data_IF_720269687373
#
_entry.id   IF_720269687373
#
_cell.length_a   1.000
_cell.length_b   1.000
_cell.length_c   1.000
_cell.angle_alpha   90.00
_cell.angle_beta   90.00
_cell.angle_gamma   90.00
#
_symmetry.space_group_name_H-M   'P 1'
#
loop_
_entity.id
_entity.type
_entity.pdbx_description
1 polymer ?
#
# COMPACT_ATOMS: atom_id res chain seq x y z
N UNK A 1 -41.70 -32.27 -18.25
CA UNK A 1 -41.80 -30.53 -16.87
C UNK A 1 -42.74 -30.25 -15.96
N UNK A 2 -43.28 -31.19 -16.19
CA UNK A 2 -44.71 -31.35 -15.21
C UNK A 2 -43.73 -32.53 -14.19
N UNK A 3 -42.86 -33.27 -13.60
CA UNK A 3 -42.19 -34.00 -12.84
C UNK A 3 -41.26 -33.36 -12.15
N UNK A 4 -40.77 -32.27 -12.69
CA UNK A 4 -40.28 -31.39 -11.32
C UNK A 4 -40.89 -30.66 -10.58
N UNK A 5 -41.87 -30.34 -11.00
CA UNK A 5 -42.95 -29.06 -10.58
C UNK A 5 -43.28 -29.73 -9.27
N UNK A 6 -43.89 -30.91 -9.49
CA UNK A 6 -44.73 -31.99 -7.95
C UNK A 6 -43.90 -32.39 -7.15
N UNK A 7 -42.10 -32.65 -7.79
CA UNK A 7 -41.56 -32.91 -6.57
C UNK A 7 -41.05 -31.39 -5.98
N UNK A 8 -40.64 -31.03 -6.66
CA UNK A 8 -40.61 -29.17 -5.82
C UNK A 8 -41.68 -28.72 -5.38
N UNK A 9 -43.04 -29.29 -5.05
CA UNK A 9 -44.40 -28.83 -3.99
C UNK A 9 -44.02 -29.64 -3.54
N UNK A 10 -44.05 -30.88 -3.33
CA UNK A 10 -43.96 -32.03 -2.23
C UNK A 10 -42.71 -31.52 -1.44
N UNK A 11 -41.71 -31.50 -1.98
CA UNK A 11 -40.42 -31.00 -0.78
C UNK A 11 -40.68 -29.80 0.05
N UNK A 12 -41.41 -28.80 -0.58
CA UNK A 12 -41.81 -27.54 -0.06
C UNK A 12 -42.75 -27.86 0.96
N UNK A 13 -44.32 -28.74 0.36
CA UNK A 13 -44.97 -28.85 1.50
C UNK A 13 -44.66 -29.81 2.89
N UNK A 14 -43.29 -30.68 2.34
CA UNK A 14 -42.99 -31.98 3.71
C UNK A 14 -41.72 -31.26 4.82
N UNK A 15 -41.17 -29.86 4.03
CA UNK A 15 -40.58 -28.60 4.73
C UNK A 15 -41.34 -28.22 5.84
N UNK A 16 -42.43 -27.86 5.33
CA UNK A 16 -43.32 -27.52 5.93
C UNK A 16 -44.62 -27.51 6.91
N UNK A 17 -44.73 -29.18 6.97
CA UNK A 17 -45.56 -29.83 7.54
C UNK A 17 -45.49 -29.74 9.39
N UNK A 18 -47.01 -29.01 9.70
CA UNK A 18 -46.58 -28.91 11.06
C UNK A 18 -47.53 -30.09 11.86
N UNK A 19 -47.12 -31.19 11.67
CA UNK A 19 -47.59 -32.78 12.03
C UNK A 19 -46.76 -33.54 12.67
N UNK A 20 -45.28 -33.29 12.73
CA UNK A 20 -44.10 -34.12 13.10
C UNK A 20 -43.13 -33.14 13.64
N UNK A 21 -43.05 -32.92 15.21
CA UNK A 21 -41.71 -32.75 15.85
C UNK A 21 -40.81 -33.88 15.66
N UNK A 22 -40.66 -34.17 14.57
CA UNK A 22 -39.32 -34.98 14.43
C UNK A 22 -38.60 -34.48 14.12
N UNK A 23 -37.48 -35.01 15.34
CA UNK A 23 -36.41 -34.60 15.84
C UNK A 23 -35.40 -34.59 13.92
N UNK A 24 -36.08 -35.20 12.78
CA UNK A 24 -35.72 -34.80 11.98
C UNK A 24 -35.67 -33.53 11.29
N UNK A 25 -36.60 -33.05 11.55
CA UNK A 25 -36.97 -31.50 10.94
C UNK A 25 -35.81 -30.82 11.70
N UNK A 26 -35.55 -30.88 12.98
CA UNK A 26 -34.59 -30.06 13.74
C UNK A 26 -33.30 -30.44 12.92
N UNK A 27 -32.72 -31.40 13.03
CA UNK A 27 -31.60 -31.96 12.56
C UNK A 27 -31.19 -31.97 10.60
N UNK A 28 -32.31 -31.68 9.65
CA UNK A 28 -32.43 -31.21 8.96
C UNK A 28 -32.27 -29.46 8.57
N UNK A 29 -32.89 -28.80 9.47
CA UNK A 29 -32.84 -27.31 9.73
C UNK A 29 -31.05 -27.02 10.13
N UNK A 30 -30.87 -28.15 10.91
CA UNK A 30 -29.12 -27.63 11.74
C UNK A 30 -28.17 -27.60 10.63
N UNK A 31 -28.31 -28.87 9.42
CA UNK A 31 -27.45 -29.33 8.65
C UNK A 31 -27.52 -27.78 7.86
N UNK A 32 -28.79 -27.18 7.34
CA UNK A 32 -29.09 -26.60 6.32
C UNK A 32 -27.98 -25.35 7.03
N UNK A 33 -28.39 -24.80 8.50
CA UNK A 33 -27.61 -23.53 8.94
C UNK A 33 -26.00 -23.55 9.18
N UNK A 34 -25.46 -25.56 9.17
CA UNK A 34 -24.69 -25.59 9.48
C UNK A 34 -23.27 -25.49 8.13
N UNK A 35 -23.80 -25.56 6.86
CA UNK A 35 -23.49 -24.99 5.65
C UNK A 35 -23.62 -23.41 5.63
N UNK A 36 -25.15 -22.63 5.49
CA UNK A 36 -25.29 -21.57 5.22
C UNK A 36 -24.44 -20.35 6.03
N UNK A 37 -24.01 -20.76 7.49
CA UNK A 37 -23.41 -20.04 8.04
C UNK A 37 -22.21 -19.53 7.65
N UNK A 38 -20.92 -20.76 7.55
CA UNK A 38 -19.82 -20.57 6.80
C UNK A 38 -20.00 -20.08 5.53
N UNK A 39 -20.43 -20.59 5.08
CA UNK A 39 -20.78 -19.87 3.59
C UNK A 39 -20.73 -18.36 3.76
N UNK A 40 -21.91 -17.94 4.48
CA UNK A 40 -21.89 -16.99 4.54
C UNK A 40 -20.90 -15.88 5.10
N UNK A 41 -20.38 -16.59 6.13
CA UNK A 41 -19.43 -16.09 6.80
C UNK A 41 -18.22 -15.54 5.54
N UNK A 42 -17.74 -16.78 4.92
CA UNK A 42 -16.53 -16.60 3.93
C UNK A 42 -16.36 -15.29 2.99
N UNK A 43 -18.06 -15.35 2.28
CA UNK A 43 -18.37 -14.24 1.44
C UNK A 43 -18.47 -13.23 1.76
N UNK A 44 -18.94 -12.79 3.10
CA UNK A 44 -18.60 -11.25 4.21
C UNK A 44 -16.89 -11.00 4.08
N UNK A 45 -16.47 -12.10 4.70
CA UNK A 45 -15.08 -11.97 4.84
C UNK A 45 -14.58 -11.60 3.58
N UNK A 46 -14.18 -12.58 2.76
CA UNK A 46 -13.76 -12.24 1.26
C UNK A 46 -14.12 -10.47 0.82
N UNK A 47 -15.51 -10.31 1.15
CA UNK A 47 -16.13 -8.92 0.77
C UNK A 47 -15.03 -7.81 1.48
N UNK A 48 -15.02 -8.33 2.40
CA UNK A 48 -14.25 -7.03 4.07
C UNK A 48 -12.60 -7.19 3.23
N UNK A 49 -12.04 -8.17 2.74
CA UNK A 49 -10.58 -8.43 2.61
C UNK A 49 -10.34 -7.67 1.10
N UNK A 50 -11.56 -7.81 -0.15
CA UNK A 50 -11.28 -6.94 -1.09
C UNK A 50 -11.49 -5.58 -1.20
N UNK A 51 -12.18 -5.35 -0.53
CA UNK A 51 -12.90 -3.56 0.05
C UNK A 51 -11.22 -3.19 1.17
N UNK A 52 -10.69 -3.72 1.97
CA UNK A 52 -9.84 -3.50 2.33
C UNK A 52 -8.29 -3.28 1.61
N UNK A 53 -8.23 -4.51 0.82
CA UNK A 53 -7.19 -3.89 -0.51
C UNK A 53 -7.07 -3.04 -1.20
N UNK A 54 -8.63 -2.91 -1.55
CA UNK A 54 -8.63 -1.72 -2.27
C UNK A 54 -8.40 -0.41 -1.91
N UNK A 55 -8.65 -0.28 -0.59
CA UNK A 55 -8.26 1.34 0.42
C UNK A 55 -6.79 1.80 0.77
N UNK A 56 -6.48 0.32 1.05
CA UNK A 56 -4.73 -0.23 1.17
C UNK A 56 -4.32 0.78 -0.03
N UNK A 57 -4.40 -0.26 -1.49
CA UNK A 57 -3.70 0.20 -2.89
C UNK A 57 -4.13 1.62 -3.13
N UNK A 58 -5.26 2.39 -2.40
CA UNK A 58 -5.43 3.59 -2.80
C UNK A 58 -4.40 4.53 -2.02
N UNK A 59 -4.91 4.47 -0.52
CA UNK A 59 -3.52 5.13 0.01
C UNK A 59 -2.53 5.41 -0.32
N UNK A 60 -1.28 3.69 -0.67
CA UNK A 60 -0.03 3.92 -1.20
C UNK A 60 -0.14 4.53 -2.94
N UNK A 61 -1.25 4.31 -3.62
CA UNK A 61 -1.33 5.21 -4.22
C UNK A 61 -0.84 6.57 -4.75
N UNK A 62 -1.34 7.19 -3.57
CA UNK A 62 -1.42 8.93 -3.86
C UNK A 62 0.45 9.44 -3.39
N UNK A 63 1.18 8.58 -2.64
CA UNK A 63 2.35 8.82 -2.34
C UNK A 63 3.13 8.24 -3.04
N UNK A 64 3.18 7.03 -3.89
CA UNK A 64 4.55 6.39 -4.24
C UNK A 64 3.29 5.95 -5.49
N UNK A 65 3.95 6.66 -7.11
CA UNK A 65 3.55 6.93 -8.33
C UNK A 65 3.54 5.35 -8.61
N UNK A 66 3.34 4.71 -9.62
CA UNK A 66 2.79 3.92 -10.31
C UNK A 66 4.16 3.22 -11.15
N UNK A 67 5.44 3.78 -10.91
CA UNK A 67 6.74 3.18 -11.77
C UNK A 67 7.51 4.15 -10.99
N UNK A 68 8.94 3.32 -10.62
CA UNK A 68 10.02 3.89 -10.24
C UNK A 68 11.51 3.58 -11.03
N UNK A 69 12.05 4.43 -11.50
CA UNK A 69 13.03 3.89 -12.12
C UNK A 69 14.14 4.40 -11.08
N UNK A 70 15.45 2.99 -10.77
CA UNK A 70 16.43 3.25 -9.92
C UNK A 70 17.48 2.85 -10.52
N UNK A 71 18.33 3.05 -9.91
CA UNK A 71 20.22 2.50 -10.08
C UNK A 71 19.94 0.70 -9.66
N UNK A 72 20.86 -0.01 -11.08
CA UNK A 72 20.59 -1.04 -10.86
C UNK A 72 21.98 -1.72 -9.44
N UNK A 73 22.68 -0.80 -9.61
CA UNK A 73 24.08 -0.66 -8.32
C UNK A 73 24.06 0.32 -7.76
N UNK A 74 24.66 0.26 -6.51
CA UNK A 74 24.62 1.75 -6.04
C UNK A 74 22.89 2.12 -5.31
N UNK A 75 23.18 3.76 -4.66
CA UNK A 75 22.31 4.13 -4.56
C UNK A 75 21.91 5.51 -4.89
N UNK A 76 22.86 5.97 -6.09
CA UNK A 76 22.25 7.20 -6.24
C UNK A 76 21.90 7.07 -7.93
N UNK A 77 21.84 7.67 -9.12
CA UNK A 77 21.91 7.68 -10.28
C UNK A 77 22.12 8.85 -10.57
N UNK A 78 22.60 9.17 -11.95
CA UNK A 78 22.64 11.08 -12.65
C UNK A 78 21.73 11.17 -13.07
N UNK A 79 20.87 12.31 -12.45
CA UNK A 79 19.88 12.75 -12.74
C UNK A 79 19.86 13.92 -13.97
N UNK A 80 19.83 13.52 -15.08
CA UNK A 80 19.50 13.96 -16.47
C UNK A 80 18.64 14.31 -16.67
N UNK A 81 18.24 15.26 -17.69
CA UNK A 81 17.21 15.89 -18.48
C UNK A 81 16.99 15.31 -19.38
N UNK A 82 17.80 14.17 -20.37
CA UNK A 82 17.93 13.76 -21.61
C UNK A 82 17.05 12.40 -20.93
N UNK A 83 17.21 12.06 -19.96
CA UNK A 83 16.47 10.38 -19.15
C UNK A 83 15.09 10.88 -18.69
N UNK A 84 14.86 12.21 -18.07
CA UNK A 84 13.86 12.35 -18.06
C UNK A 84 12.62 13.15 -19.33
N UNK A 85 13.06 13.36 -20.20
CA UNK A 85 12.63 13.29 -21.74
C UNK A 85 12.11 12.36 -22.65
N UNK A 86 13.08 10.97 -22.59
CA UNK A 86 13.00 10.19 -22.98
C UNK A 86 12.12 9.52 -22.52
N UNK A 87 11.55 9.36 -21.14
CA UNK A 87 10.67 9.10 -20.21
C UNK A 87 9.18 9.15 -20.50
N UNK A 88 9.29 11.25 -20.55
CA UNK A 88 8.34 11.66 -20.89
C UNK A 88 7.40 11.44 -22.14
N UNK A 89 8.58 11.13 -23.56
CA UNK A 89 8.11 10.88 -24.47
C UNK A 89 6.98 9.93 -24.87
N UNK A 90 7.04 8.62 -23.69
CA UNK A 90 6.03 7.77 -23.35
C UNK A 90 4.53 8.22 -23.64
N UNK A 91 3.96 7.90 -24.38
CA UNK A 91 2.54 8.38 -24.34
C UNK A 91 1.92 7.88 -23.06
N UNK A 92 1.77 6.85 -22.12
CA UNK A 92 1.21 5.69 -21.07
C UNK A 92 1.77 7.16 -20.05
N UNK A 93 3.00 8.14 -20.46
CA UNK A 93 3.60 8.63 -18.99
C UNK A 93 2.86 10.21 -18.87
N UNK A 94 2.54 10.57 -17.61
CA UNK A 94 2.20 11.55 -17.60
C UNK A 94 3.08 12.64 -16.73
N UNK A 95 3.81 12.52 -16.08
CA UNK A 95 5.08 13.71 -15.38
C UNK A 95 5.94 12.08 -14.92
N UNK A 96 7.02 12.69 -14.85
CA UNK A 96 8.77 12.16 -14.06
C UNK A 96 9.23 13.38 -13.32
N UNK A 97 9.18 13.02 -11.86
CA UNK A 97 10.24 13.79 -10.77
C UNK A 97 10.85 12.94 -10.56
N UNK A 98 12.43 13.64 -10.17
CA UNK A 98 13.64 13.29 -9.55
C UNK A 98 13.41 13.57 -7.70
N UNK A 99 13.94 12.39 -7.24
CA UNK A 99 13.49 12.32 -5.80
C UNK A 99 15.53 11.79 -5.07
N UNK A 100 15.82 12.38 -4.40
CA UNK A 100 16.76 11.80 -3.65
C UNK A 100 16.87 11.56 -2.29
N UNK A 101 16.68 10.28 -1.62
CA UNK A 101 16.25 10.31 -0.27
C UNK A 101 17.69 9.90 0.46
N UNK A 102 17.77 10.32 1.87
CA UNK A 102 18.82 9.93 2.78
C UNK A 102 18.26 10.22 3.97
N UNK A 103 18.86 9.31 4.83
CA UNK A 103 19.05 9.51 6.55
C UNK A 103 19.25 10.52 7.33
N UNK A 104 19.21 11.52 7.75
CA UNK A 104 19.09 12.17 8.39
C UNK A 104 18.63 12.17 9.85
N UNK A 105 19.90 13.39 10.85
CA UNK A 105 19.57 13.51 12.28
C UNK A 105 18.77 14.98 11.81
N UNK A 106 17.55 15.18 12.49
CA UNK A 106 16.50 16.23 12.66
C UNK A 106 16.80 16.55 13.94
N UNK A 107 16.88 17.80 14.03
CA UNK A 107 17.08 18.99 15.14
C UNK A 107 16.13 20.00 15.42
N UNK A 108 15.21 20.27 16.52
CA UNK A 108 14.53 21.72 16.19
C UNK A 108 14.23 22.16 18.08
N UNK A 109 15.33 22.89 18.48
CA UNK A 109 15.42 23.69 19.58
C UNK A 109 15.92 22.36 20.19
N UNK A 110 15.72 21.59 21.21
CA UNK A 110 16.05 20.95 22.06
C UNK A 110 15.67 19.17 21.52
N UNK A 111 14.84 19.24 20.72
CA UNK A 111 14.52 18.05 20.11
C UNK A 111 15.00 17.34 19.33
N UNK A 112 15.38 16.27 18.69
CA UNK A 112 15.71 15.61 17.83
C UNK A 112 15.24 14.01 17.24
N UNK A 113 15.12 13.91 16.24
CA UNK A 113 14.66 12.61 15.53
C UNK A 113 14.92 12.02 14.34
N UNK A 114 15.37 10.94 14.05
CA UNK A 114 16.09 10.45 12.77
C UNK A 114 15.03 10.53 11.61
N UNK A 115 14.90 10.66 10.73
CA UNK A 115 13.85 10.74 9.70
C UNK A 115 14.81 10.62 8.08
N UNK A 116 14.01 10.29 7.49
CA UNK A 116 14.59 10.06 5.95
C UNK A 116 13.87 11.39 5.11
N UNK A 117 15.07 12.14 4.51
CA UNK A 117 15.44 13.37 4.14
C UNK A 117 14.93 12.90 2.50
N UNK A 118 13.78 13.53 2.10
CA UNK A 118 13.49 13.21 0.73
C UNK A 118 13.32 14.55 -0.33
N UNK A 119 14.31 14.91 -0.93
CA UNK A 119 14.82 16.07 -2.12
C UNK A 119 13.80 15.72 -3.24
N UNK A 120 13.18 16.76 -3.58
CA UNK A 120 12.67 16.77 -5.07
C UNK A 120 12.40 18.03 -5.87
N UNK A 121 12.41 17.59 -6.63
CA UNK A 121 12.23 18.75 -7.93
C UNK A 121 11.00 19.39 -8.15
N UNK A 122 11.02 20.17 -8.76
CA UNK A 122 9.61 21.27 -9.57
C UNK A 122 8.51 20.45 -9.75
N UNK A 123 8.44 19.30 -10.15
CA UNK A 123 7.61 18.09 -11.01
C UNK A 123 7.22 17.59 -10.02
N UNK A 124 7.09 17.53 -8.77
CA UNK A 124 7.17 16.54 -7.72
C UNK A 124 5.59 16.17 -7.65
N UNK A 125 4.77 17.89 -7.29
CA UNK A 125 3.40 18.18 -7.10
C UNK A 125 2.57 17.76 -8.91
N UNK A 126 3.08 17.10 -9.44
CA UNK A 126 2.57 16.76 -10.58
C UNK A 126 2.50 15.28 -11.08
N UNK A 127 3.64 14.79 -10.16
CA UNK A 127 3.91 13.32 -10.26
C UNK A 127 3.06 12.62 -8.74
N UNK A 128 3.04 13.16 -7.85
CA UNK A 128 2.58 12.80 -6.67
C UNK A 128 1.81 13.86 -6.05
N UNK A 129 0.25 13.50 -5.53
CA UNK A 129 -1.04 14.58 -4.74
C UNK A 129 -0.59 14.94 -3.90
N UNK A 130 0.71 15.31 -3.38
CA UNK A 130 1.44 15.81 -1.39
C UNK A 130 0.23 17.22 -1.22
N UNK A 131 -0.36 17.78 -2.31
CA UNK A 131 -1.01 19.01 -1.65
C UNK A 131 -2.11 18.31 -1.55
N UNK A 132 -3.07 17.57 -1.91
CA UNK A 132 -3.86 16.78 -0.98
C UNK A 132 -3.82 16.39 0.39
N UNK A 133 -2.41 15.82 0.42
CA UNK A 133 -2.62 15.55 1.91
C UNK A 133 -1.68 16.60 3.20
N UNK A 134 -1.65 17.61 2.86
CA UNK A 134 -1.00 18.45 3.98
C UNK A 134 -2.45 18.65 4.66
N UNK A 135 -2.06 18.23 6.08
CA UNK A 135 -2.84 18.96 7.28
C UNK A 135 -2.66 20.04 7.94
N UNK A 136 -1.64 20.73 7.80
CA UNK A 136 -1.08 22.20 8.47
C UNK A 136 -0.05 22.98 7.34
N UNK A 137 -0.15 24.05 7.04
CA UNK A 137 0.53 24.79 6.35
C UNK A 137 0.24 24.67 4.54
N UNK A 138 1.53 24.80 3.84
CA UNK A 138 1.28 24.34 2.66
C UNK A 138 2.73 23.89 1.71
N UNK A 139 2.59 23.05 0.86
CA UNK A 139 3.73 22.88 -0.14
C UNK A 139 4.33 23.78 -0.73
N UNK A 140 5.33 24.61 -0.04
CA UNK A 140 6.38 25.38 -0.37
C UNK A 140 7.86 24.67 -0.05
N UNK A 141 8.28 24.52 -0.73
CA UNK A 141 9.89 24.48 -0.70
C UNK A 141 11.12 24.94 -0.62
N UNK A 142 10.82 26.47 -1.46
CA UNK A 142 11.41 27.93 -1.50
C UNK A 142 10.59 28.66 -1.31
N UNK A 143 10.57 29.86 -0.62
CA UNK A 143 10.20 31.26 -0.91
C UNK A 143 11.26 32.11 -0.61
N UNK A 144 10.76 33.46 -0.49
CA UNK A 144 11.66 34.81 -0.10
C UNK A 144 12.36 34.80 1.22
N UNK A 145 12.11 34.09 2.16
CA UNK A 145 12.97 33.59 3.61
C UNK A 145 14.14 32.92 3.21
N UNK A 146 14.45 32.03 2.08
CA UNK A 146 14.82 31.02 1.71
C UNK A 146 14.20 29.48 1.86
N UNK A 147 14.85 28.41 1.89
CA UNK A 147 14.46 27.41 1.79
C UNK A 147 13.54 26.21 3.04
N UNK A 148 12.57 25.70 2.52
CA UNK A 148 11.85 25.55 3.55
C UNK A 148 11.68 23.92 3.13
N UNK A 149 10.61 23.21 4.62
CA UNK A 149 10.76 21.45 4.21
C UNK A 149 8.94 21.36 4.92
N UNK A 150 8.67 20.19 3.93
CA UNK A 150 7.55 19.83 4.96
C UNK A 150 7.77 18.58 5.78
N UNK A 151 7.23 18.35 6.79
CA UNK A 151 7.51 17.49 7.60
C UNK A 151 6.28 15.85 7.74
N UNK A 152 6.67 15.04 7.47
CA UNK A 152 5.43 14.11 8.17
C UNK A 152 5.00 14.19 9.46
N UNK A 153 3.80 13.90 9.46
CA UNK A 153 2.76 14.24 10.97
C UNK A 153 3.39 14.29 12.27
N UNK A 154 3.87 12.31 11.89
CA UNK A 154 4.89 11.94 12.99
C UNK A 154 6.14 12.65 13.29
N UNK A 155 7.57 13.06 12.19
CA UNK A 155 8.29 13.72 12.35
C UNK A 155 7.93 14.62 13.11
N UNK A 156 7.30 15.54 12.48
CA UNK A 156 6.57 16.93 13.31
C UNK A 156 5.95 16.66 14.69
N UNK A 157 5.58 15.77 14.92
CA UNK A 157 5.61 15.27 16.55
C UNK A 157 6.21 15.17 17.40
N UNK A 158 7.55 14.35 16.72
CA UNK A 158 8.88 14.09 17.45
C UNK A 158 9.48 15.37 17.78
N UNK A 159 9.48 16.50 16.72
CA UNK A 159 10.42 17.68 16.48
C UNK A 159 9.90 18.43 17.41
N UNK A 160 8.48 18.56 17.78
CA UNK A 160 7.48 19.45 18.34
C UNK A 160 7.23 21.10 18.00
N UNK A 161 6.80 20.63 16.32
CA UNK A 161 6.44 21.21 15.56
C UNK A 161 4.95 21.57 15.67
N UNK A 162 4.63 22.69 16.47
CA UNK A 162 3.17 22.57 17.12
C UNK A 162 2.70 23.78 16.17
N UNK A 163 3.75 24.70 15.86
CA UNK A 163 3.68 25.83 15.01
C UNK A 163 4.80 26.06 14.33
N UNK A 164 4.14 26.22 12.78
CA UNK A 164 5.19 26.92 11.71
C UNK A 164 5.52 28.05 11.78
N UNK A 165 7.22 28.46 13.00
CA UNK A 165 7.26 29.39 12.82
C UNK A 165 8.62 30.19 12.18
N UNK A 166 9.32 30.61 12.15
CA UNK A 166 10.16 30.99 11.66
C UNK A 166 11.80 30.41 12.08
N UNK A 167 11.69 29.25 13.43
CA UNK A 167 12.81 28.50 13.59
C UNK A 167 12.91 27.54 12.54
N UNK A 168 14.39 27.70 12.33
CA UNK A 168 15.02 26.34 11.26
C UNK A 168 15.20 25.21 11.63
N UNK A 169 14.60 24.02 11.11
CA UNK A 169 14.88 22.46 11.49
C UNK A 169 16.49 22.08 10.74
N UNK A 170 17.57 22.13 11.89
CA UNK A 170 18.64 21.67 11.27
C UNK A 170 18.75 20.14 10.82
N UNK A 171 19.11 20.08 9.90
CA UNK A 171 19.49 18.60 9.43
C UNK A 171 20.81 18.10 9.37
N UNK A 172 21.14 17.14 9.53
CA UNK A 172 22.56 16.71 9.89
C UNK A 172 23.19 15.29 9.13
N UNK A 173 23.92 15.16 8.28
CA UNK A 173 24.36 13.81 7.50
C UNK A 173 26.08 13.59 7.52
N UNK A 174 26.36 12.42 7.88
CA UNK A 174 27.92 11.54 7.61
C UNK A 174 28.12 12.54 6.42
N UNK A 175 29.73 13.51 6.51
CA UNK A 175 29.84 13.63 5.33
C UNK A 175 30.38 12.03 4.77
N UNK A 176 30.70 12.11 3.47
CA UNK A 176 31.15 10.82 2.49
C UNK A 176 32.53 11.06 2.44
N UNK A 177 33.15 12.58 2.80
CA UNK A 177 34.31 12.47 2.57
C UNK A 177 35.34 11.85 3.69
N UNK A 178 36.65 11.68 3.23
CA UNK A 178 37.61 11.55 4.37
C UNK A 178 37.91 12.45 5.77
N UNK A 179 36.83 11.24 6.61
CA UNK A 179 37.48 11.93 8.24
C UNK A 179 38.51 13.07 8.49
N UNK A 180 39.03 14.01 8.46
CA UNK A 180 40.32 14.50 8.77
C UNK A 180 40.38 13.95 10.47
N UNK A 181 41.68 13.54 11.15
CA UNK A 181 41.63 13.57 12.56
C UNK A 181 41.85 14.36 13.31
N UNK A 182 42.31 15.79 12.69
CA UNK A 182 41.96 17.46 12.86
C UNK A 182 41.48 18.08 13.33
N UNK A 183 39.66 17.60 12.43
CA UNK A 183 38.97 18.31 12.54
C UNK A 183 37.87 17.64 12.46
N UNK A 184 37.39 17.21 13.72
CA UNK A 184 36.20 16.05 14.06
C UNK A 184 34.83 16.58 13.09
N UNK A 185 34.70 18.19 13.23
CA UNK A 185 33.38 18.72 12.82
C UNK A 185 33.55 18.62 11.37
N UNK A 186 34.63 18.52 10.98
CA UNK A 186 34.14 18.25 9.44
C UNK A 186 33.97 17.32 8.31
N UNK A 187 33.08 16.27 9.09
CA UNK A 187 33.01 15.28 8.63
C UNK A 187 31.14 14.95 9.19
N UNK A 188 30.82 16.32 9.37
CA UNK A 188 29.25 16.31 9.27
C UNK A 188 28.80 17.66 8.33
N UNK A 189 27.69 17.01 6.92
CA UNK A 189 26.95 17.95 6.37
C UNK A 189 26.15 18.18 7.70
N UNK A 190 25.75 20.08 7.01
CA UNK A 190 24.53 20.18 7.74
C UNK A 190 23.93 21.58 7.05
N UNK A 191 22.37 21.26 6.75
CA UNK A 191 21.70 22.00 6.41
C UNK A 191 20.86 23.04 7.27
N UNK A 192 19.94 24.20 7.08
CA UNK A 192 18.68 24.45 8.13
C UNK A 192 18.10 24.98 7.26
N UNK A 193 16.38 24.15 7.89
CA UNK A 193 15.25 25.01 6.38
C UNK A 193 13.98 25.13 7.68
N UNK A 194 13.38 26.13 6.88
CA UNK A 194 12.55 26.25 7.91
C UNK A 194 10.88 25.25 7.55
N UNK A 195 10.07 24.98 8.93
CA UNK A 195 8.88 24.19 8.53
C UNK A 195 8.10 25.38 7.56
N UNK A 196 7.53 24.41 6.18
CA UNK A 196 6.75 25.62 5.66
C UNK A 196 5.08 24.53 5.87
N UNK A 197 5.02 23.44 6.52
CA UNK A 197 3.61 22.69 6.57
C UNK A 197 4.17 21.25 6.80
N UNK A 198 3.30 20.23 7.66
CA UNK A 198 3.11 19.00 7.73
C UNK A 198 1.69 18.58 6.84
N UNK A 199 2.20 17.40 6.27
CA UNK A 199 1.50 16.32 5.73
C UNK A 199 1.25 15.22 6.47
N UNK A 200 -0.14 14.32 6.01
CA UNK A 200 -0.47 13.31 6.99
C UNK A 200 -0.96 12.21 5.85
N UNK A 201 -0.40 11.30 5.91
CA UNK A 201 -1.24 9.95 5.03
C UNK A 201 -1.43 9.00 5.76
N UNK A 202 0.07 8.28 6.38
CA UNK A 202 -0.31 6.76 7.26
C UNK A 202 1.02 7.40 8.26
N UNK A 203 0.92 6.15 9.07
CA UNK A 203 1.81 6.52 10.28
C UNK A 203 3.16 6.11 9.75
N UNK A 204 3.33 5.14 8.85
CA UNK A 204 4.80 4.65 8.77
C UNK A 204 5.12 6.16 7.75
N UNK A 205 4.70 6.62 6.75
CA UNK A 205 5.14 7.86 5.88
C UNK A 205 5.05 8.68 7.04
N UNK A 206 4.42 9.10 7.57
CA UNK A 206 4.60 10.72 8.40
C UNK A 206 5.37 10.21 9.54
N UNK A 207 5.94 8.99 9.68
CA UNK A 207 7.29 8.89 10.62
C UNK A 207 8.75 9.06 10.44
N UNK A 208 8.48 8.57 9.31
CA UNK A 208 9.57 8.16 8.37
C UNK A 208 10.01 9.73 7.62
N UNK A 209 9.11 10.33 7.07
CA UNK A 209 9.42 11.50 6.07
C UNK A 209 9.82 12.55 5.80
N UNK A 210 10.68 14.07 5.65
CA UNK A 210 10.74 15.15 5.57
C UNK A 210 10.83 15.72 4.32
N UNK A 211 10.33 16.14 3.45
CA UNK A 211 10.07 16.45 2.61
C UNK A 211 11.09 18.06 2.20
N UNK A 212 12.01 18.05 1.49
CA UNK A 212 12.72 19.58 0.57
C UNK A 212 12.77 20.01 -0.62
N UNK A 213 13.83 20.54 -1.03
CA UNK A 213 14.04 20.98 -2.46
C UNK A 213 15.33 20.09 -2.46
N UNK A 214 15.40 19.43 -3.63
CA UNK A 214 16.59 18.79 -4.32
C UNK A 214 18.00 18.56 -4.13
N UNK A 215 17.83 20.47 -4.39
CA UNK A 215 18.57 21.12 -4.43
C UNK A 215 19.54 21.30 -2.95
N UNK A 216 18.79 21.34 -1.57
CA UNK A 216 19.17 21.55 -0.56
C UNK A 216 19.47 19.56 -0.27
N UNK A 217 18.79 19.22 -0.61
CA UNK A 217 18.83 17.48 -0.01
C UNK A 217 20.31 16.81 -0.77
N UNK A 218 20.71 17.24 -2.10
CA UNK A 218 21.95 17.65 -2.89
C UNK A 218 23.15 17.78 -1.92
N UNK A 219 23.20 18.93 -1.61
CA UNK A 219 23.98 19.30 -0.57
C UNK A 219 24.25 18.97 0.42
N UNK A 220 23.16 18.65 1.46
CA UNK A 220 23.17 17.88 2.66
C UNK A 220 23.71 16.35 2.46
N UNK A 221 23.13 15.88 1.31
CA UNK A 221 23.28 14.29 1.24
C UNK A 221 25.14 14.34 0.35
N UNK A 222 25.46 15.19 -0.55
CA UNK A 222 26.97 15.27 -0.99
C UNK A 222 26.77 14.57 -2.37
N UNK A 223 25.92 14.92 -3.22
CA UNK A 223 25.29 14.37 -4.39
C UNK A 223 25.06 15.57 -5.15
N UNK A 224 26.21 15.82 -5.79
CA UNK A 224 25.80 17.23 -6.79
C UNK A 224 24.50 17.11 -8.06
N UNK A 225 25.14 15.97 -8.68
CA UNK A 225 24.44 15.60 -9.55
C UNK A 225 23.27 14.63 -9.54
N UNK A 226 23.30 13.83 -8.26
CA UNK A 226 22.53 12.56 -7.95
C UNK A 226 21.10 12.51 -7.86
N UNK A 227 20.03 11.70 -7.89
CA UNK A 227 19.04 11.14 -7.56
C UNK A 227 19.02 9.51 -6.90
N UNK A 228 18.28 9.22 -6.44
CA UNK A 228 18.30 8.28 -5.57
C UNK A 228 17.20 7.27 -6.51
N UNK A 229 16.37 7.72 -7.04
CA UNK A 229 15.46 7.26 -8.22
C UNK A 229 14.25 8.70 -9.11
N UNK A 230 14.31 8.11 -10.09
CA UNK A 230 13.01 8.85 -10.94
C UNK A 230 11.61 8.51 -11.00
N UNK A 231 10.71 9.20 -10.18
CA UNK A 231 9.09 8.49 -10.07
C UNK A 231 8.25 8.95 -11.02
N UNK A 232 8.26 7.68 -11.63
CA UNK A 232 7.02 8.28 -13.62
C UNK A 232 5.22 7.61 -12.78
N UNK A 233 5.02 9.16 -12.90
CA UNK A 233 3.65 9.17 -13.00
C UNK A 233 2.79 8.47 -14.54
N UNK A 234 1.85 7.64 -14.21
CA UNK A 234 0.87 7.18 -15.31
C UNK A 234 -0.35 7.75 -15.32
N UNK A 235 -0.84 7.92 -16.90
CA UNK A 235 -2.06 8.58 -17.70
C UNK A 235 -3.13 7.65 -16.83
N UNK A 236 -2.95 6.19 -16.55
CA UNK A 236 -3.58 5.26 -16.53
C UNK A 236 -2.54 3.81 -15.62
N UNK A 237 -3.49 3.79 -14.61
CA UNK A 237 -2.67 2.83 -13.54
C UNK A 237 -2.66 1.73 -13.88
N UNK A 238 -3.46 0.98 -14.75
CA UNK A 238 -3.76 -0.10 -15.12
C UNK A 238 -2.66 -0.76 -16.69
N UNK A 239 -2.39 0.66 -17.46
CA UNK A 239 -0.87 0.57 -18.53
C UNK A 239 0.37 -0.11 -17.77
N UNK A 240 0.43 -0.27 -16.67
CA UNK A 240 1.69 0.45 -15.58
C UNK A 240 2.87 -0.97 -16.57
N UNK A 241 2.31 -2.34 -16.48
CA UNK A 241 3.18 -3.24 -16.95
C UNK A 241 3.62 -2.56 -18.53
N UNK A 242 2.72 -2.30 -19.17
CA UNK A 242 3.56 -2.06 -20.85
C UNK A 242 4.33 -0.82 -20.01
N UNK A 243 3.58 0.09 -19.72
CA UNK A 243 4.66 1.62 -19.55
C UNK A 243 5.97 0.81 -19.25
N UNK A 244 6.13 -0.32 -18.34
CA UNK A 244 7.48 -0.56 -17.75
C UNK A 244 8.30 -1.33 -18.62
N UNK A 245 7.52 -2.14 -19.72
CA UNK A 245 8.35 -2.57 -20.79
C UNK A 245 8.87 -1.39 -21.87
N UNK A 246 8.05 -0.48 -22.12
CA UNK A 246 8.66 0.65 -22.96
C UNK A 246 9.72 1.38 -22.12
N UNK A 247 9.61 1.77 -20.81
CA UNK A 247 10.38 2.16 -20.29
C UNK A 247 11.99 1.62 -20.37
N UNK A 248 11.70 0.41 -20.20
CA UNK A 248 13.22 -0.91 -20.32
C UNK A 248 13.83 -1.00 -21.39
N UNK A 249 13.15 -0.74 -22.60
CA UNK A 249 13.61 -0.72 -23.79
C UNK A 249 14.81 0.84 -23.93
N UNK A 250 14.33 1.66 -22.99
CA UNK A 250 15.42 3.13 -23.28
C UNK A 250 16.17 3.28 -22.22
N UNK A 251 16.12 2.61 -21.22
CA UNK A 251 16.77 2.79 -19.99
C UNK A 251 17.82 2.47 -20.26
N UNK A 252 19.52 3.00 -20.07
CA UNK A 252 20.55 2.46 -19.59
C UNK A 252 20.62 1.55 -18.97
N UNK A 253 21.78 0.48 -19.20
CA UNK A 253 22.02 -1.27 -18.15
C UNK A 253 22.26 -0.82 -17.00
N UNK A 254 22.74 0.63 -16.21
CA UNK A 254 22.28 0.57 -15.04
C UNK A 254 21.42 1.10 -14.30
N UNK A 255 20.44 1.13 -14.81
CA UNK A 255 19.14 1.68 -14.55
C UNK A 255 18.01 0.36 -14.62
N UNK A 256 17.29 0.17 -13.60
CA UNK A 256 15.87 -0.82 -13.25
C UNK A 256 14.84 0.52 -13.26
N UNK A 257 13.33 -0.46 -13.80
CA UNK A 257 12.25 -0.08 -13.56
C UNK A 257 11.26 -1.04 -12.48
N UNK A 258 10.78 -0.12 -11.87
CA UNK A 258 9.84 -1.17 -11.08
C UNK A 258 8.32 -0.92 -10.75
N UNK A 259 7.86 -1.61 -10.40
CA UNK A 259 6.17 -0.75 -9.97
C UNK A 259 6.14 -0.63 -8.65
N UNK A 260 5.17 -0.57 -8.35
CA UNK A 260 5.22 -0.10 -7.11
C UNK A 260 4.60 -1.07 -6.15
N UNK A 261 4.27 -2.15 -6.87
CA UNK A 261 4.04 -3.73 -6.45
C UNK A 261 5.27 -4.55 -6.07
N UNK A 262 6.42 -4.14 -6.70
CA UNK A 262 7.49 -4.72 -6.60
C UNK A 262 8.31 -3.63 -5.67
N UNK A 263 8.55 -2.58 -5.68
CA UNK A 263 9.49 -1.92 -4.65
C UNK A 263 8.35 -2.32 -3.18
N UNK A 264 6.86 -2.37 -3.07
CA UNK A 264 6.29 -2.73 -1.61
C UNK A 264 6.56 -4.23 -1.65
N UNK A 265 6.84 -5.46 -2.06
CA UNK A 265 6.46 -6.56 -2.46
C UNK A 265 6.71 -7.22 -1.34
N UNK A 266 7.22 -7.09 -0.18
CA UNK A 266 6.91 -7.43 1.24
C UNK A 266 5.24 -7.36 1.98
N UNK A 267 5.41 -5.87 1.54
CA UNK A 267 3.60 -5.51 1.92
C UNK A 267 2.75 -6.48 1.45
N UNK A 268 2.11 -6.32 0.15
CA UNK A 268 1.86 -6.87 -1.26
C UNK A 268 1.62 -8.97 -1.21
N UNK A 269 2.75 -8.91 -0.85
CA UNK A 269 3.29 -10.27 -0.34
C UNK A 269 2.39 -10.86 0.94
N UNK A 270 2.73 -10.04 2.09
CA UNK A 270 1.76 -10.29 3.24
C UNK A 270 0.29 -10.59 3.08
N UNK A 271 -0.04 -9.26 2.41
CA UNK A 271 -2.10 -9.12 1.92
C UNK A 271 -1.78 -10.60 0.97
N UNK A 272 -1.48 -10.99 0.29
CA UNK A 272 -2.07 -12.30 -0.20
C UNK A 272 -2.12 -13.73 0.24
N UNK A 273 -0.47 -13.42 1.52
CA UNK A 273 -0.40 -14.93 2.22
C UNK A 273 -1.61 -14.40 3.50
N UNK A 274 -2.26 -13.43 4.22
CA UNK A 274 -3.47 -13.60 4.46
C UNK A 274 -4.49 -13.78 3.81
N UNK A 275 -4.95 -13.51 2.71
CA UNK A 275 -5.81 -14.14 1.75
C UNK A 275 -5.84 -15.46 1.65
N UNK A 276 -4.82 -15.89 1.29
CA UNK A 276 -4.93 -17.51 1.08
C UNK A 276 -4.89 -18.31 2.30
N UNK A 277 -4.70 -17.70 3.63
CA UNK A 277 -4.51 -18.61 4.72
C UNK A 277 -6.30 -18.38 5.32
N UNK A 278 -6.90 -16.93 5.27
CA UNK A 278 -8.14 -17.09 4.72
C UNK A 278 -9.40 -17.75 3.98
N UNK A 279 -8.43 -18.13 2.81
CA UNK A 279 -9.14 -18.62 1.72
C UNK A 279 -8.91 -20.70 2.26
N UNK A 280 -7.63 -20.88 2.88
CA UNK A 280 -7.68 -22.37 2.99
C UNK A 280 -8.51 -22.64 4.26
N UNK A 281 -8.17 -21.59 5.69
CA UNK A 281 -9.42 -21.93 6.94
C UNK A 281 -11.14 -22.16 6.47
N UNK A 282 -11.56 -21.15 4.87
CA UNK A 282 -12.78 -21.12 4.78
C UNK A 282 -13.17 -22.83 3.93
N UNK A 283 -12.34 -22.93 3.49
CA UNK A 283 -12.54 -24.61 2.47
C UNK A 283 -12.71 -25.48 3.78
N UNK A 284 -11.40 -25.44 4.55
CA UNK A 284 -11.49 -26.57 5.80
C UNK A 284 -12.77 -26.54 6.19
N UNK A 285 -13.27 -25.51 6.73
CA UNK A 285 -14.70 -25.56 7.52
C UNK A 285 -15.79 -26.03 6.25
N UNK A 286 -15.77 -25.32 5.02
CA UNK A 286 -16.65 -26.23 4.22
C UNK A 286 -16.58 -27.54 4.05
N UNK A 287 -15.43 -28.09 4.17
CA UNK A 287 -14.96 -29.70 4.27
C UNK A 287 -16.01 -30.24 5.19
N UNK A 288 -15.66 -29.69 6.46
CA UNK A 288 -16.35 -30.31 7.77
C UNK A 288 -17.71 -30.06 7.62
N UNK A 289 -18.76 -28.67 7.29
CA UNK A 289 -19.68 -28.61 6.82
C UNK A 289 -20.06 -29.67 6.20
N UNK A 290 -19.60 -30.10 4.62
CA UNK A 290 -19.96 -31.08 4.03
C UNK A 290 -20.05 -32.67 4.67
N UNK A 291 -19.22 -32.86 5.06
CA UNK A 291 -19.27 -34.03 6.11
C UNK A 291 -20.47 -34.31 6.95
N UNK A 292 -21.18 -32.99 7.61
CA UNK A 292 -22.21 -33.19 8.42
C UNK A 292 -23.47 -32.99 7.94
N UNK A 293 -23.48 -32.36 6.61
CA UNK A 293 -24.79 -32.84 5.73
C UNK A 293 -24.92 -34.37 5.11
N UNK A 294 -23.78 -34.81 4.72
CA UNK A 294 -23.72 -36.43 4.53
C UNK A 294 -24.21 -36.98 5.35
N UNK A 295 -24.04 -37.01 6.60
CA UNK A 295 -24.00 -37.53 7.80
C UNK A 295 -25.81 -37.46 8.29
N UNK A 296 -25.85 -36.59 8.00
CA UNK A 296 -27.34 -35.62 8.33
C UNK A 296 -28.17 -36.66 7.20
N UNK A 297 -28.41 -36.48 5.72
CA UNK A 297 -28.57 -37.28 4.92
C UNK A 297 -28.67 -38.57 4.63
N UNK A 298 -27.71 -39.08 5.02
CA UNK A 298 -27.75 -40.70 5.51
C UNK A 298 -28.51 -41.37 6.64
N UNK A 299 -28.63 -40.60 7.09
CA UNK A 299 -29.47 -41.07 8.73
C UNK A 299 -30.85 -40.56 8.28
N UNK A 300 -30.95 -39.37 7.38
CA UNK A 300 -32.50 -39.36 7.22
C UNK A 300 -33.21 -40.62 6.14
N UNK A 301 -32.60 -40.81 5.17
CA UNK A 301 -32.26 -41.98 4.29
C UNK A 301 -32.75 -43.30 5.58
N UNK A 302 -31.81 -43.32 6.52
CA UNK A 302 -32.19 -45.03 7.17
C UNK A 302 -33.35 -44.55 7.79
N UNK A 303 -33.99 -43.92 8.64
CA UNK A 303 -34.85 -43.45 8.82
C UNK A 303 -36.55 -43.27 7.94
N UNK A 304 -36.32 -43.27 6.71
CA UNK A 304 -37.64 -42.89 5.90
C UNK A 304 -37.48 -44.45 5.08
N UNK A 305 -36.30 -45.31 5.18
CA UNK A 305 -36.34 -46.71 4.25
C UNK A 305 -37.83 -47.36 4.56
N UNK A 306 -38.09 -47.43 5.64
CA UNK A 306 -39.77 -48.55 6.47
C UNK A 306 -40.58 -47.59 5.52
N UNK A 307 -40.68 -46.10 5.57
CA UNK A 307 -42.10 -45.62 4.89
C UNK A 307 -41.64 -45.60 3.33
N UNK A 308 -41.10 -45.55 3.00
CA UNK A 308 -40.28 -45.98 1.07
C UNK A 308 -40.61 -47.29 1.10
N UNK A 309 -40.43 -48.62 1.58
CA UNK A 309 -40.96 -49.77 1.10
C UNK A 309 -42.56 -50.10 1.32
N UNK A 310 -43.37 -49.49 1.95
CA UNK A 310 -44.71 -49.74 2.21
C UNK A 310 -45.16 -48.67 0.69
N UNK A 311 -44.84 -47.92 0.09
CA UNK A 311 -44.76 -46.76 -1.12
C UNK A 311 -44.54 -47.82 -2.21
N UNK A 312 -43.66 -48.95 -2.33
CA UNK A 312 -43.73 -49.98 -3.36
C UNK A 312 -44.22 -51.22 -3.81
#
# INVERSE_FOLDING_TARGET
RSRHTVAKLIARRFLRSPRSHSIINVMSWISVVAVGVPVAAMVILMSVFNGFDGIVRTMYSDFEPELTIAPTRGKVLTASEGLREKVLSIDEVLSASYVLDGEALLTYGERKCTATVRGVDSLFTQTVAIEDMMSRGEFVLRDVWGDRCVAGLGVAYELGLRQLTTDSVAMYVPSRGRYSKLMPLSGINHQAVMPAGVFSLDADTDGKYVITSLEVARALLDYPEGASALKVRLRNADSSERAKQKIAEILPDDCVVQTRAELNASMYKGLDYEKMAVLLIGMMILIVASFSVVGTLTMLIIDKKESLATLR
#
